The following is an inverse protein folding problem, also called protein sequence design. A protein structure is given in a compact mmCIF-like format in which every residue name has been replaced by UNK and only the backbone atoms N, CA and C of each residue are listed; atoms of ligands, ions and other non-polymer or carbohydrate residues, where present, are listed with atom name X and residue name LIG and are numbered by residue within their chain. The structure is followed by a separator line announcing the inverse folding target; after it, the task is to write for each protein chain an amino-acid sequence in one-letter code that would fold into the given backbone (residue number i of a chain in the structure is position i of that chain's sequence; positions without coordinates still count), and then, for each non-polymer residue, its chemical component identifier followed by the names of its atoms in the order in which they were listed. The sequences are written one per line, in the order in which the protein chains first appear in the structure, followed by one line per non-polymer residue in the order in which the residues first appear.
data_IF_358747608006
#
_entry.id   IF_358747608006
#
_cell.length_a   1.000
_cell.length_b   1.000
_cell.length_c   1.000
_cell.angle_alpha   90.00
_cell.angle_beta   90.00
_cell.angle_gamma   90.00
#
_symmetry.space_group_name_H-M   'P 1'
#
loop_
_entity.id
_entity.type
_entity.pdbx_description
1 polymer ?
#
# COMPACT_ATOMS: atom_id res chain seq x y z
N UNK A 1 -40.56 -2.58 82.52
CA UNK A 1 -41.16 -2.18 81.18
C UNK A 1 -40.36 -2.37 79.97
N UNK A 2 -39.82 -3.40 79.13
CA UNK A 2 -40.30 -3.56 78.32
C UNK A 2 -41.34 -2.63 77.27
N UNK A 3 -41.60 -2.29 76.19
CA UNK A 3 -41.12 -2.96 74.77
C UNK A 3 -40.26 -2.34 73.37
N UNK A 4 -39.29 -2.28 73.18
CA UNK A 4 -38.92 -2.94 71.64
C UNK A 4 -39.14 -1.89 70.19
N UNK A 5 -37.83 -2.70 69.57
CA UNK A 5 -37.83 -3.63 68.14
C UNK A 5 -38.06 -1.52 67.30
N UNK A 6 -37.32 -1.62 65.70
CA UNK A 6 -36.30 -2.26 65.58
C UNK A 6 -36.40 -1.64 64.29
N UNK A 7 -35.26 -2.03 63.36
CA UNK A 7 -34.84 -1.93 62.02
C UNK A 7 -34.89 -0.49 61.08
N UNK A 8 -33.88 -0.23 59.80
CA UNK A 8 -33.37 -1.23 59.57
C UNK A 8 -32.11 -0.52 59.06
N UNK A 9 -30.72 -1.15 58.88
CA UNK A 9 -29.05 -1.19 58.27
C UNK A 9 -29.66 -1.77 56.91
N UNK A 10 -30.13 -1.05 56.13
CA UNK A 10 -30.43 -1.67 54.52
C UNK A 10 -30.35 -0.53 53.78
N UNK A 11 -29.38 -0.23 52.57
CA UNK A 11 -28.55 -0.91 51.98
C UNK A 11 -27.64 -0.43 51.37
N UNK A 12 -26.24 -0.63 51.86
CA UNK A 12 -25.01 0.22 51.22
C UNK A 12 -24.23 -1.13 50.57
N UNK A 13 -25.28 -1.89 49.15
CA UNK A 13 -24.79 -2.80 48.69
C UNK A 13 -25.44 -3.16 47.07
N UNK A 14 -25.09 -2.46 46.12
CA UNK A 14 -25.94 -2.23 45.19
C UNK A 14 -25.46 -1.42 44.17
N UNK A 15 -24.50 -0.91 43.49
CA UNK A 15 -24.12 -0.67 42.26
C UNK A 15 -22.54 -0.65 42.10
N UNK A 16 -22.17 -1.86 42.42
CA UNK A 16 -20.63 -2.27 41.81
C UNK A 16 -20.96 -2.98 40.94
N UNK A 17 -21.89 -2.65 39.99
CA UNK A 17 -22.01 -2.95 38.30
C UNK A 17 -20.60 -2.50 37.77
N UNK A 18 -19.94 -3.62 37.53
CA UNK A 18 -18.53 -3.70 37.74
C UNK A 18 -18.21 -2.56 36.23
N UNK A 19 -17.31 -2.14 36.90
CA UNK A 19 -16.15 -1.14 35.80
C UNK A 19 -15.32 -2.02 35.16
N UNK A 20 -16.44 -2.44 33.92
CA UNK A 20 -15.86 -3.85 33.07
C UNK A 20 -14.16 -2.69 32.31
N UNK A 21 -13.56 -3.65 32.61
CA UNK A 21 -11.92 -3.08 32.02
C UNK A 21 -12.12 -2.35 30.77
N UNK A 22 -12.06 -1.23 30.31
CA UNK A 22 -12.11 -0.27 28.64
C UNK A 22 -10.44 -0.66 28.42
N UNK A 23 -10.12 -0.80 29.45
CA UNK A 23 -7.93 -1.04 28.95
C UNK A 23 -8.08 -2.69 28.39
N UNK A 24 -8.82 -3.82 29.09
CA UNK A 24 -8.67 -5.40 28.48
C UNK A 24 -9.21 -4.96 27.21
N UNK A 25 -10.95 -4.90 27.16
CA UNK A 25 -11.72 -4.74 25.72
C UNK A 25 -10.64 -3.73 24.36
N UNK A 26 -10.26 -2.77 24.69
CA UNK A 26 -9.65 -2.17 24.13
C UNK A 26 -8.55 -2.86 23.04
N UNK A 27 -7.42 -3.31 24.22
CA UNK A 27 -6.55 -4.43 23.65
C UNK A 27 -6.77 -6.08 23.07
N UNK A 28 -7.59 -6.52 23.07
CA UNK A 28 -8.60 -7.46 22.79
C UNK A 28 -8.61 -6.86 21.28
N UNK A 29 -9.56 -6.00 21.41
CA UNK A 29 -10.63 -5.34 20.00
C UNK A 29 -8.86 -5.33 19.11
N UNK A 30 -7.72 -4.31 19.67
CA UNK A 30 -6.58 -3.99 18.72
C UNK A 30 -5.78 -5.19 18.71
N UNK A 31 -5.60 -6.21 19.08
CA UNK A 31 -5.34 -7.43 18.93
C UNK A 31 -5.69 -8.40 17.49
N UNK A 32 -7.02 -8.21 17.69
CA UNK A 32 -8.12 -8.65 16.14
C UNK A 32 -7.28 -7.47 15.68
N UNK A 33 -7.94 -6.14 15.48
CA UNK A 33 -7.59 -5.76 14.50
C UNK A 33 -6.06 -5.54 13.51
N UNK A 34 -5.10 -5.92 14.34
CA UNK A 34 -4.06 -5.86 14.21
C UNK A 34 -3.00 -7.41 12.74
N UNK A 35 -4.25 -8.49 13.61
CA UNK A 35 -4.06 -9.30 12.76
C UNK A 35 -5.05 -9.54 11.54
N UNK A 36 -6.24 -8.46 11.48
CA UNK A 36 -7.14 -8.62 10.14
C UNK A 36 -5.89 -7.48 9.26
N UNK A 37 -5.42 -6.33 9.73
CA UNK A 37 -4.82 -5.59 9.09
C UNK A 37 -3.02 -6.33 8.35
N UNK A 38 -2.66 -7.11 8.74
CA UNK A 38 -1.53 -8.38 8.80
C UNK A 38 -2.16 -8.70 7.37
N UNK A 39 -3.52 -9.68 8.13
CA UNK A 39 -3.76 -10.67 6.38
C UNK A 39 -4.31 -9.68 5.51
N UNK A 40 -4.84 -8.16 5.49
CA UNK A 40 -5.26 -7.60 4.20
C UNK A 40 -3.43 -7.09 3.97
N UNK A 41 -2.80 -6.27 4.42
CA UNK A 41 -1.27 -6.22 3.85
C UNK A 41 -0.98 -7.66 3.52
N UNK A 42 -0.84 -8.92 3.77
CA UNK A 42 -0.94 -9.95 2.81
C UNK A 42 -1.14 -10.36 2.04
N UNK A 43 -2.17 -9.99 1.42
CA UNK A 43 -3.14 -10.15 0.62
C UNK A 43 -3.06 -9.34 -1.19
N UNK A 44 -2.71 -7.83 0.11
CA UNK A 44 -2.25 -6.55 -1.03
C UNK A 44 -0.99 -7.13 -1.37
N UNK A 45 0.01 -7.27 -1.04
CA UNK A 45 1.44 -7.52 -1.51
C UNK A 45 1.24 -8.89 -3.01
N UNK A 46 0.46 -9.67 -1.93
CA UNK A 46 0.16 -11.17 -3.11
C UNK A 46 -0.66 -10.35 -4.59
N UNK A 47 -1.30 -9.01 -4.20
CA UNK A 47 -1.94 -8.51 -5.72
C UNK A 47 -1.25 -8.07 -6.31
N UNK A 48 -0.57 -7.74 -5.63
CA UNK A 48 0.69 -6.51 -6.64
C UNK A 48 1.26 -7.51 -7.26
N UNK A 49 2.20 -8.68 -6.11
CA UNK A 49 3.17 -10.02 -6.76
C UNK A 49 2.48 -10.13 -8.13
N UNK A 50 0.96 -10.83 -8.38
CA UNK A 50 0.39 -11.47 -9.76
C UNK A 50 0.27 -10.58 -10.61
N UNK A 51 -0.26 -9.26 -9.89
CA UNK A 51 -0.53 -8.05 -10.94
C UNK A 51 0.40 -7.65 -11.40
N UNK A 52 1.38 -7.08 -11.03
CA UNK A 52 2.48 -6.30 -11.74
C UNK A 52 2.97 -6.41 -12.65
N UNK A 53 3.77 -7.90 -13.21
CA UNK A 53 3.56 -8.75 -14.11
C UNK A 53 2.86 -8.47 -15.15
N UNK A 54 1.61 -8.78 -14.56
CA UNK A 54 0.82 -8.65 -15.70
C UNK A 54 0.24 -7.47 -16.34
N UNK A 55 0.55 -6.33 -15.47
CA UNK A 55 0.17 -4.97 -15.52
C UNK A 55 1.13 -4.42 -16.76
N UNK A 56 2.60 -4.99 -16.67
CA UNK A 56 3.73 -4.50 -17.47
C UNK A 56 3.76 -5.28 -18.68
N UNK A 57 2.87 -6.16 -19.18
CA UNK A 57 2.50 -6.98 -20.45
C UNK A 57 1.38 -6.30 -21.12
N UNK A 58 0.27 -5.73 -20.69
CA UNK A 58 -0.23 -4.73 -20.89
C UNK A 58 -0.15 -3.27 -21.59
N UNK A 59 0.63 -2.99 -21.15
CA UNK A 59 1.55 -1.57 -20.88
C UNK A 59 2.20 -1.93 -22.15
N UNK A 60 2.71 -3.29 -22.41
CA UNK A 60 3.21 -3.07 -24.18
C UNK A 60 1.94 -3.42 -25.22
N UNK A 61 0.78 -3.86 -24.80
CA UNK A 61 -0.08 -4.14 -25.61
C UNK A 61 -0.35 -2.33 -25.85
N UNK A 62 -0.78 -1.67 -25.14
CA UNK A 62 -1.06 -0.31 -24.76
C UNK A 62 -0.38 0.69 -25.75
N UNK A 63 1.07 0.44 -25.27
CA UNK A 63 1.95 1.18 -25.81
C UNK A 63 2.10 1.04 -27.58
N UNK A 64 1.90 0.05 -27.65
CA UNK A 64 1.99 -0.18 -29.18
C UNK A 64 3.27 0.00 -29.82
N UNK A 65 3.15 0.84 -31.46
CA UNK A 65 4.65 1.12 -32.06
C UNK A 65 4.85 2.14 -31.95
N UNK A 66 3.61 2.81 -30.81
CA UNK A 66 4.21 4.86 -30.81
C UNK A 66 4.83 4.87 -29.68
N UNK A 67 6.29 5.18 -29.64
CA UNK A 67 6.99 4.99 -28.11
C UNK A 67 7.17 6.23 -27.37
N UNK A 68 6.69 7.63 -28.04
CA UNK A 68 6.73 8.64 -27.02
C UNK A 68 6.18 8.54 -26.17
N UNK A 69 6.85 8.28 -25.01
CA UNK A 69 6.08 8.80 -23.68
C UNK A 69 6.43 9.82 -22.47
N UNK A 70 4.97 10.77 -23.06
CA UNK A 70 4.58 12.01 -22.15
C UNK A 70 4.65 11.36 -20.94
N UNK A 71 4.78 12.06 -19.90
CA UNK A 71 3.84 12.46 -18.78
C UNK A 71 2.84 11.85 -18.39
N UNK A 72 1.75 13.29 -19.37
CA UNK A 72 0.16 13.04 -19.36
C UNK A 72 -0.02 11.55 -19.96
N UNK A 73 0.69 11.04 -21.15
CA UNK A 73 0.70 9.90 -21.60
C UNK A 73 0.85 8.84 -20.60
N UNK A 74 1.89 8.76 -20.09
CA UNK A 74 2.64 8.06 -18.63
C UNK A 74 1.15 7.67 -17.63
N UNK A 75 0.74 8.81 -17.10
CA UNK A 75 -0.33 8.71 -16.41
C UNK A 75 -1.56 7.74 -16.87
N UNK A 76 -2.15 7.92 -18.55
CA UNK A 76 -3.15 7.46 -19.04
C UNK A 76 -3.06 5.92 -18.89
N UNK A 77 -1.90 5.81 -19.66
CA UNK A 77 -0.97 3.85 -19.48
C UNK A 77 -1.07 3.21 -19.01
N UNK A 78 -0.55 4.01 -17.21
CA UNK A 78 -0.77 3.12 -16.00
C UNK A 78 -2.23 2.75 -15.22
N UNK A 79 -2.92 3.95 -15.68
CA UNK A 79 -4.24 3.84 -15.43
C UNK A 79 -4.99 2.88 -15.92
N UNK A 80 -4.65 2.48 -17.79
CA UNK A 80 -5.07 1.48 -18.48
C UNK A 80 -4.87 0.11 -18.04
N UNK A 81 -3.66 0.07 -17.86
CA UNK A 81 -2.77 -1.09 -17.72
C UNK A 81 -3.47 -1.24 -16.16
N UNK A 82 -3.81 -0.54 -15.14
CA UNK A 82 -4.38 -1.05 -13.66
C UNK A 82 -5.78 -1.75 -14.16
N UNK A 83 -6.50 -0.64 -14.79
CA UNK A 83 -7.89 -0.77 -14.82
C UNK A 83 -8.51 -2.57 -15.51
N UNK A 84 -6.88 -2.77 -16.52
CA UNK A 84 -7.22 -4.17 -17.68
C UNK A 84 -6.54 -4.99 -16.79
N UNK A 85 -6.38 -5.13 -15.39
CA UNK A 85 -5.36 -6.31 -14.54
C UNK A 85 -6.45 -6.18 -13.25
N UNK A 86 -7.06 -6.94 -13.02
CA UNK A 86 -8.08 -6.83 -11.44
C UNK A 86 -6.89 -7.20 -10.14
N UNK A 87 -5.92 -7.72 -10.46
CA UNK A 87 -5.32 -8.22 -8.97
C UNK A 87 -4.52 -6.46 -8.89
N UNK A 88 -4.22 -5.25 -10.16
CA UNK A 88 -3.96 -4.24 -9.82
C UNK A 88 -5.24 -3.64 -9.51
N UNK A 89 -6.33 -3.67 -9.87
CA UNK A 89 -7.73 -2.76 -9.31
C UNK A 89 -7.87 -3.32 -7.94
N UNK A 90 -7.33 -4.29 -7.59
CA UNK A 90 -7.83 -4.90 -5.85
C UNK A 90 -6.86 -4.37 -4.93
N UNK A 91 -5.47 -4.47 -5.61
CA UNK A 91 -4.22 -3.81 -4.83
C UNK A 91 -4.43 -2.32 -4.16
N UNK A 92 -4.85 -2.05 -2.67
CA UNK A 92 -4.49 -0.88 -2.16
C UNK A 92 -3.47 -0.34 -2.11
N UNK A 93 -1.97 -0.95 -3.26
CA UNK A 93 -0.88 0.04 -3.88
C UNK A 93 -1.51 1.26 -3.87
N UNK A 94 -0.55 1.97 -2.98
CA UNK A 94 -0.75 3.83 -2.63
C UNK A 94 -0.27 4.40 -4.09
N UNK A 95 0.30 4.06 -5.54
CA UNK A 95 0.49 4.34 -6.55
C UNK A 95 1.05 3.70 -7.10
N UNK A 96 1.80 3.53 -8.84
CA UNK A 96 2.14 2.88 -9.64
C UNK A 96 3.54 4.34 -10.63
N UNK A 97 4.26 3.93 -10.45
CA UNK A 97 5.23 4.43 -11.52
C UNK A 97 5.72 4.06 -12.97
N UNK A 98 5.51 4.74 -13.92
CA UNK A 98 6.42 4.45 -14.75
C UNK A 98 7.68 5.22 -15.05
N UNK A 99 8.33 4.12 -15.55
CA UNK A 99 10.26 5.10 -15.67
C UNK A 99 10.49 4.10 -16.93
N UNK A 100 11.53 5.09 -17.33
CA UNK A 100 12.87 4.51 -18.62
C UNK A 100 13.34 3.07 -17.96
N UNK A 101 14.15 2.82 -18.33
CA UNK A 101 15.26 1.44 -18.27
C UNK A 101 16.26 1.93 -16.97
N UNK A 102 16.81 4.08 -17.23
CA UNK A 102 17.99 4.56 -16.21
C UNK A 102 17.13 4.53 -14.54
N UNK A 103 15.95 4.40 -14.91
CA UNK A 103 14.99 4.46 -13.40
C UNK A 103 14.35 6.17 -13.37
N UNK A 104 14.54 7.00 -14.53
CA UNK A 104 13.85 7.87 -14.31
C UNK A 104 12.25 8.10 -14.72
N UNK A 105 11.39 8.24 -13.69
CA UNK A 105 10.22 8.22 -13.91
C UNK A 105 9.43 9.32 -14.66
N UNK A 106 8.91 8.35 -15.44
CA UNK A 106 8.02 9.78 -16.81
C UNK A 106 6.86 10.14 -15.94
N UNK A 107 6.19 9.38 -14.78
CA UNK A 107 5.22 9.70 -13.93
C UNK A 107 4.62 8.79 -12.82
N UNK A 108 4.16 8.89 -11.25
CA UNK A 108 3.03 8.45 -11.11
C UNK A 108 1.68 8.35 -11.69
N UNK A 109 1.07 7.48 -11.33
CA UNK A 109 -0.71 7.47 -11.35
C UNK A 109 -1.21 8.18 -10.03
N UNK A 110 -0.63 9.00 -9.24
CA UNK A 110 -1.45 10.19 -7.90
C UNK A 110 -2.08 11.26 -8.66
N UNK A 111 -2.52 11.25 -7.99
CA UNK A 111 -3.47 12.95 -8.23
C UNK A 111 -2.49 13.83 -8.67
N UNK A 112 -1.50 14.40 -7.88
CA UNK A 112 -0.52 14.99 -7.50
C UNK A 112 0.69 14.18 -7.50
N UNK A 113 1.03 14.39 -8.87
CA UNK A 113 2.02 13.72 -9.25
C UNK A 113 3.82 14.23 -8.96
N UNK A 114 4.08 13.34 -7.64
CA UNK A 114 5.66 13.81 -7.44
C UNK A 114 6.79 13.03 -8.03
N UNK A 115 6.55 12.98 -8.72
CA UNK A 115 7.65 11.52 -9.79
C UNK A 115 8.00 11.55 -10.68
N UNK A 116 7.74 12.67 -11.66
CA UNK A 116 8.12 13.28 -12.96
C UNK A 116 9.12 13.44 -12.75
N UNK A 117 10.09 13.42 -13.25
CA UNK A 117 11.44 13.57 -13.50
C UNK A 117 12.15 13.21 -12.53
N UNK A 118 12.29 12.18 -11.70
CA UNK A 118 12.84 11.80 -10.23
C UNK A 118 13.38 10.66 -11.02
N UNK A 119 14.57 10.28 -10.47
CA UNK A 119 15.53 9.21 -10.28
C UNK A 119 15.23 7.67 -9.63
N UNK A 120 14.61 7.19 -9.39
CA UNK A 120 13.59 6.03 -8.31
C UNK A 120 14.99 5.44 -7.52
N UNK A 121 16.30 4.99 -8.26
CA UNK A 121 17.17 4.44 -7.55
C UNK A 121 17.97 4.73 -6.85
N UNK A 122 17.85 6.00 -6.74
CA UNK A 122 18.38 6.65 -5.01
C UNK A 122 17.92 6.15 -3.82
N UNK A 123 16.30 6.05 -4.24
CA UNK A 123 15.95 5.41 -2.79
C UNK A 123 15.87 3.59 -2.96
N UNK A 124 15.80 3.28 -3.88
CA UNK A 124 15.87 2.26 -4.10
C UNK A 124 16.72 1.30 -5.34
N UNK A 125 17.89 1.39 -4.91
CA UNK A 125 19.46 0.95 -6.02
C UNK A 125 19.03 -0.74 -6.36
N UNK A 126 18.08 -1.37 -5.10
CA UNK A 126 17.87 -3.03 -5.77
C UNK A 126 17.04 -3.26 -6.49
N UNK A 127 16.09 -2.37 -7.35
CA UNK A 127 15.19 -1.71 -7.88
C UNK A 127 15.91 -1.76 -9.71
N UNK A 128 17.36 -1.65 -9.45
CA UNK A 128 18.11 -1.74 -11.23
C UNK A 128 17.63 -2.87 -11.88
N UNK A 129 17.46 -4.12 -10.74
CA UNK A 129 17.29 -5.83 -11.08
C UNK A 129 15.69 -5.83 -11.68
N UNK A 130 15.11 -4.74 -11.72
CA UNK A 130 13.99 -5.08 -12.05
C UNK A 130 13.85 -5.14 -13.51
N UNK A 131 14.89 -5.19 -14.51
CA UNK A 131 15.51 -4.52 -15.99
C UNK A 131 15.31 -6.14 -16.30
N UNK A 132 15.81 -7.24 -15.49
CA UNK A 132 16.24 -8.77 -15.84
C UNK A 132 14.75 -9.09 -15.13
N UNK A 133 14.12 -8.73 -14.50
CA UNK A 133 12.58 -9.38 -14.12
C UNK A 133 11.61 -8.63 -12.38
N UNK A 134 10.59 -9.60 -12.30
CA UNK A 134 10.11 -9.04 -11.14
C UNK A 134 11.19 -8.92 -9.95
N UNK A 135 11.12 -8.11 -9.58
CA UNK A 135 12.69 -7.56 -8.63
C UNK A 135 11.43 -6.71 -7.09
N UNK A 136 11.62 -6.74 -5.43
CA UNK A 136 11.02 -6.02 -4.75
C UNK A 136 12.39 -5.83 -4.31
N UNK A 137 11.99 -4.46 -3.20
CA UNK A 137 12.73 -3.88 -2.10
C UNK A 137 12.05 -3.09 -0.95
N UNK A 138 12.89 -3.21 0.21
CA UNK A 138 12.27 -2.03 0.74
C UNK A 138 13.52 -0.59 0.93
N UNK A 139 12.94 0.47 0.78
CA UNK A 139 13.64 1.47 1.30
C UNK A 139 12.84 2.62 1.26
N UNK A 140 13.28 3.88 0.61
CA UNK A 140 12.90 5.09 1.02
C UNK A 140 13.02 6.58 0.12
N UNK A 141 11.78 7.28 -0.47
CA UNK A 141 12.37 8.14 -1.41
C UNK A 141 11.03 9.26 -1.06
N UNK A 142 11.93 10.93 -0.78
CA UNK A 142 10.39 11.78 -0.22
C UNK A 142 9.36 11.90 -0.91
N UNK A 143 9.67 11.70 -2.25
CA UNK A 143 8.47 11.80 -3.21
C UNK A 143 7.42 10.74 -2.88
N UNK A 144 7.42 9.43 -2.56
CA UNK A 144 6.97 8.58 -1.84
C UNK A 144 6.02 9.03 -1.11
N UNK A 145 6.92 9.50 -0.23
CA UNK A 145 6.35 9.87 1.77
C UNK A 145 5.28 10.00 2.02
N UNK A 146 4.06 9.20 2.60
CA UNK A 146 2.96 9.62 3.01
C UNK A 146 3.35 10.40 4.45
N UNK A 147 4.33 10.28 5.17
CA UNK A 147 4.28 10.67 6.64
C UNK A 147 4.92 12.39 6.35
N UNK A 148 4.19 13.02 7.00
CA UNK A 148 4.45 14.56 7.47
C UNK A 148 5.89 15.16 8.05
N UNK A 149 6.36 13.93 8.75
CA UNK A 149 8.10 13.89 9.45
C UNK A 149 8.52 12.87 9.33
N UNK A 150 9.83 12.35 9.58
CA UNK A 150 10.71 11.22 9.99
C UNK A 150 10.64 10.33 8.39
N UNK A 151 11.46 9.81 8.63
CA UNK A 151 11.58 8.22 7.06
C UNK A 151 10.54 7.68 6.89
N UNK A 152 9.80 7.66 5.71
CA UNK A 152 9.07 6.60 5.45
C UNK A 152 9.34 5.73 4.45
N UNK A 153 9.01 4.07 5.18
CA UNK A 153 9.87 3.26 5.00
C UNK A 153 9.05 2.36 3.54
N UNK A 154 9.30 2.27 2.45
CA UNK A 154 8.17 1.97 1.46
C UNK A 154 8.61 0.80 0.96
N UNK A 155 7.50 -0.30 0.87
CA UNK A 155 7.79 -1.78 0.33
C UNK A 155 7.71 -1.17 -1.01
N UNK A 156 8.61 -1.47 -2.63
CA UNK A 156 8.43 -1.08 -3.49
C UNK A 156 8.42 -2.33 -4.36
N UNK A 157 7.70 -2.44 -5.98
CA UNK A 157 7.92 -3.75 -6.64
C UNK A 157 8.04 -2.98 -7.96
N UNK A 158 8.67 -4.02 -8.51
CA UNK A 158 9.51 -3.52 -9.82
C UNK A 158 9.27 -4.51 -11.26
N UNK A 159 9.03 -4.69 -12.17
CA UNK A 159 8.47 -5.20 -13.27
C UNK A 159 9.23 -4.93 -14.65
N UNK A 160 9.88 -5.28 -15.75
CA UNK A 160 9.96 -4.81 -16.69
C UNK A 160 8.77 -4.67 -17.64
N UNK A 161 8.93 -3.59 -18.41
CA UNK A 161 7.98 -3.31 -20.00
C UNK A 161 8.49 -3.73 -20.62
N UNK A 162 8.01 -5.38 -21.32
CA UNK A 162 8.80 -6.16 -22.82
C UNK A 162 8.45 -5.09 -23.66
N UNK A 163 9.94 -4.60 -24.51
CA UNK A 163 8.94 -3.81 -25.78
C UNK A 163 8.89 -5.53 -27.26
N UNK A 164 8.41 -4.69 -28.10
CA UNK A 164 8.49 -5.08 -29.39
C UNK A 164 9.18 -6.34 -29.48
N UNK A 165 10.61 -6.00 -28.96
CA UNK A 165 11.58 -7.50 -29.29
C UNK A 165 11.89 -8.29 -28.00
N UNK A 166 10.45 -8.50 -27.05
CA UNK A 166 10.66 -8.90 -26.18
C UNK A 166 12.04 -8.34 -24.64
N UNK A 167 12.48 -7.51 -25.23
CA UNK A 167 13.38 -6.69 -24.25
C UNK A 167 12.60 -5.84 -23.62
N UNK A 168 13.14 -5.35 -22.38
CA UNK A 168 12.63 -4.34 -21.77
C UNK A 168 13.10 -2.84 -22.11
N UNK A 169 11.57 -2.21 -22.16
CA UNK A 169 11.93 -0.84 -22.66
C UNK A 169 11.37 0.09 -21.81
#
# INVERSE_FOLDING_TARGET
MRALRGLALVGLLGLLGGCEDKGKRSEEKAIGHADEAHKLGEADVAEVRRGLPAGAKKLTEIIGADREITPGRARSLLRKAREAVTDLQTAKSTFFVLTDLEGQAYASDLETDGFSGKGLFTGWPALTKARDGYTETIGSLEEGRGLRTGIDIQWVAGAPVPGPDGKPQ
#
